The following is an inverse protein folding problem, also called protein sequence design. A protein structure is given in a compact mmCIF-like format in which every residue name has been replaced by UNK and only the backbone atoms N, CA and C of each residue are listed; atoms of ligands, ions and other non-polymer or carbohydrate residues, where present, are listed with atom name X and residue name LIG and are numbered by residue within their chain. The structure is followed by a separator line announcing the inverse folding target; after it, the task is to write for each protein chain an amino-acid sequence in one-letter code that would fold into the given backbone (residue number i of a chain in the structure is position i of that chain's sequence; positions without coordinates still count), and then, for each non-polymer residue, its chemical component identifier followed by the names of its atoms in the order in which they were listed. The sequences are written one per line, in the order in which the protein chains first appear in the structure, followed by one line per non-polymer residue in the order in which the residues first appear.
data_IF_203964223801
#
_entry.id   IF_203964223801
#
_cell.length_a   1.000
_cell.length_b   1.000
_cell.length_c   1.000
_cell.angle_alpha   90.00
_cell.angle_beta   90.00
_cell.angle_gamma   90.00
#
_symmetry.space_group_name_H-M   'P 1'
#
loop_
_entity.id
_entity.type
_entity.pdbx_description
1 polymer ?
#
# COMPACT_ATOMS: atom_id res chain seq x y z
N UNK A 1 11.89 -25.51 15.50
CA UNK A 1 11.71 -24.60 14.47
C UNK A 1 11.51 -23.47 15.11
N UNK A 2 12.07 -23.01 16.61
CA UNK A 2 10.85 -22.06 17.13
C UNK A 2 11.16 -20.85 17.40
N UNK A 3 12.90 -20.28 17.37
CA UNK A 3 12.92 -19.12 17.30
C UNK A 3 13.01 -18.57 16.58
N UNK A 4 12.70 -19.35 15.08
CA UNK A 4 12.77 -18.56 13.43
C UNK A 4 11.50 -17.54 13.85
N UNK A 5 10.68 -17.94 13.72
CA UNK A 5 8.77 -17.72 13.72
C UNK A 5 8.54 -16.46 14.39
N UNK A 6 9.16 -16.64 16.17
CA UNK A 6 9.37 -15.64 17.06
C UNK A 6 10.26 -14.51 16.86
N UNK A 7 11.58 -14.67 15.70
CA UNK A 7 12.51 -13.45 15.58
C UNK A 7 11.49 -12.62 14.58
N UNK A 8 10.83 -13.61 13.87
CA UNK A 8 9.86 -13.22 12.28
C UNK A 8 8.94 -12.42 12.91
N UNK A 9 8.22 -12.65 13.75
CA UNK A 9 7.13 -12.12 14.49
C UNK A 9 7.26 -10.88 15.14
N UNK A 10 8.56 -10.40 15.31
CA UNK A 10 8.60 -9.26 16.11
C UNK A 10 9.33 -8.49 15.08
N UNK A 11 9.82 -8.92 14.03
CA UNK A 11 10.31 -8.01 12.68
C UNK A 11 9.04 -7.59 11.94
N UNK A 12 7.80 -8.07 12.34
CA UNK A 12 6.53 -7.87 11.63
C UNK A 12 6.14 -6.90 11.99
N UNK A 13 6.30 -7.09 13.44
CA UNK A 13 5.41 -5.92 14.37
C UNK A 13 6.38 -4.69 13.94
N UNK A 14 7.70 -4.48 13.74
CA UNK A 14 8.76 -3.33 13.55
C UNK A 14 8.29 -2.64 12.37
N UNK A 15 7.96 -3.94 11.72
CA UNK A 15 7.71 -3.29 10.12
C UNK A 15 6.44 -2.66 10.04
N UNK A 16 5.75 -3.18 10.49
CA UNK A 16 4.10 -2.92 10.80
C UNK A 16 3.64 -1.31 11.11
N UNK A 17 4.57 -1.02 12.44
CA UNK A 17 4.26 -0.01 13.20
C UNK A 17 5.34 1.43 12.80
N UNK A 18 6.53 1.03 12.11
CA UNK A 18 7.33 1.86 11.10
C UNK A 18 6.27 1.89 9.72
N UNK A 19 6.35 1.13 9.49
CA UNK A 19 5.96 1.37 7.62
C UNK A 19 4.27 2.01 7.76
N UNK A 20 3.38 1.75 8.65
CA UNK A 20 1.88 2.33 8.60
C UNK A 20 2.43 4.28 8.86
N UNK A 21 2.72 4.26 9.61
CA UNK A 21 2.99 5.88 9.64
C UNK A 21 3.93 6.57 8.61
N UNK A 22 5.20 5.78 8.44
CA UNK A 22 6.13 6.33 7.33
C UNK A 22 4.99 6.14 6.12
N UNK A 23 4.42 5.69 5.59
CA UNK A 23 3.05 5.48 4.63
C UNK A 23 2.42 6.31 4.13
N UNK A 24 1.37 6.84 5.85
CA UNK A 24 0.78 7.67 6.20
C UNK A 24 1.04 9.54 6.01
N UNK A 25 2.49 9.50 6.72
CA UNK A 25 2.96 11.17 6.51
C UNK A 25 3.36 11.18 5.46
N UNK A 26 4.17 10.26 4.26
CA UNK A 26 4.67 10.45 3.12
C UNK A 26 3.26 10.81 2.22
N UNK A 27 2.71 10.29 2.12
CA UNK A 27 1.07 10.44 1.79
C UNK A 27 0.28 11.92 1.93
N UNK A 28 0.51 12.47 3.23
CA UNK A 28 0.25 13.58 3.89
C UNK A 28 1.36 14.83 3.30
N UNK A 29 2.45 14.47 3.07
CA UNK A 29 3.49 15.14 2.66
C UNK A 29 3.34 15.56 1.01
N UNK A 30 2.26 14.60 0.30
CA UNK A 30 2.07 14.90 -1.39
C UNK A 30 1.46 15.70 -1.32
N UNK A 31 1.32 16.86 -2.56
CA UNK A 31 1.09 17.67 -2.72
C UNK A 31 -0.78 17.51 -3.75
N UNK A 32 -1.55 17.67 -2.79
CA UNK A 32 -3.50 17.65 -3.16
C UNK A 32 -4.24 18.76 -2.92
N UNK A 33 -3.70 20.17 -3.00
CA UNK A 33 -4.09 21.62 -3.37
C UNK A 33 -5.19 21.24 -4.04
N UNK A 34 -4.46 21.29 -5.48
CA UNK A 34 -5.20 21.05 -6.70
C UNK A 34 -5.89 19.75 -7.33
N UNK A 35 -7.35 19.84 -7.20
CA UNK A 35 -7.71 18.69 -8.28
C UNK A 35 -7.04 18.03 -8.61
N UNK A 36 -6.90 16.57 -8.41
CA UNK A 36 -5.73 15.68 -8.99
C UNK A 36 -6.26 15.25 -10.74
N UNK A 37 -7.62 15.77 -11.17
CA UNK A 37 -8.15 14.85 -12.02
C UNK A 37 -8.11 16.86 -13.37
N UNK A 38 -7.48 18.03 -12.65
CA UNK A 38 -7.61 18.82 -13.14
C UNK A 38 -6.17 19.00 -13.33
N UNK A 39 -5.67 18.08 -14.64
CA UNK A 39 -4.16 17.69 -14.69
C UNK A 39 -3.28 19.23 -14.92
N UNK A 40 -3.58 20.42 -15.54
CA UNK A 40 -2.94 21.57 -15.37
C UNK A 40 -2.75 22.13 -14.54
N UNK A 41 -3.32 22.23 -13.37
CA UNK A 41 -3.44 22.85 -12.26
C UNK A 41 -2.23 21.98 -11.02
N UNK A 42 -2.65 20.70 -11.53
CA UNK A 42 -1.77 19.74 -10.71
C UNK A 42 -0.49 19.63 -10.47
N UNK A 43 -0.16 19.63 -12.26
CA UNK A 43 1.06 19.40 -13.03
C UNK A 43 1.97 20.72 -12.21
N UNK A 44 1.28 21.95 -12.42
CA UNK A 44 1.98 22.84 -11.78
C UNK A 44 2.10 22.92 -10.39
N UNK A 45 1.18 22.26 -9.59
CA UNK A 45 1.95 22.44 -7.77
C UNK A 45 2.75 21.00 -8.11
N UNK A 46 2.92 20.30 -8.63
CA UNK A 46 3.76 18.66 -8.37
C UNK A 46 4.97 19.53 -9.19
N UNK A 47 5.18 20.39 -10.36
CA UNK A 47 6.12 21.06 -10.51
C UNK A 47 7.16 22.21 -9.72
N UNK A 48 6.46 22.77 -9.27
CA UNK A 48 6.60 23.37 -7.31
C UNK A 48 7.04 22.99 -6.64
N UNK A 49 6.90 21.20 -6.18
CA UNK A 49 7.41 20.28 -5.11
C UNK A 49 8.79 20.39 -4.78
N UNK A 50 9.14 20.67 -3.88
CA UNK A 50 10.60 19.91 -4.02
C UNK A 50 10.64 18.54 -2.94
N UNK A 51 9.38 18.41 -2.30
CA UNK A 51 9.56 16.87 -1.86
C UNK A 51 8.93 15.94 -2.22
N UNK A 52 8.46 15.92 -3.60
CA UNK A 52 7.45 15.11 -4.40
C UNK A 52 8.47 13.60 -4.83
N UNK A 53 9.62 13.67 -5.33
CA UNK A 53 10.37 12.54 -4.84
C UNK A 53 10.62 11.48 -3.87
N UNK A 54 10.75 12.14 -2.62
CA UNK A 54 10.98 11.94 -1.16
C UNK A 54 9.81 11.81 -0.37
N UNK A 55 9.01 12.06 -0.76
CA UNK A 55 7.48 11.74 -0.59
C UNK A 55 7.08 10.09 -1.24
N UNK A 56 7.31 10.46 -2.43
CA UNK A 56 6.96 9.06 -3.12
C UNK A 56 7.95 7.98 -3.06
N UNK A 57 9.33 8.16 -2.13
CA UNK A 57 10.52 6.87 -2.17
C UNK A 57 9.51 7.04 -0.60
N UNK A 58 9.20 7.77 0.47
CA UNK A 58 8.39 7.57 1.32
C UNK A 58 7.52 6.64 1.40
N UNK A 59 6.54 6.41 0.61
CA UNK A 59 5.44 5.71 0.11
C UNK A 59 5.87 4.40 0.13
N UNK A 60 6.80 3.97 -1.11
CA UNK A 60 7.52 3.02 -1.44
C UNK A 60 7.94 2.32 -0.47
N UNK A 61 8.95 2.68 0.66
CA UNK A 61 9.29 2.19 1.90
C UNK A 61 8.17 1.77 2.66
N UNK A 62 7.44 2.54 3.04
CA UNK A 62 6.07 2.19 3.80
C UNK A 62 5.41 1.31 3.15
N UNK A 63 5.20 0.88 1.84
CA UNK A 63 4.57 -0.22 1.53
C UNK A 63 5.25 -1.59 1.37
N UNK A 64 6.85 -1.17 1.33
CA UNK A 64 7.46 -2.60 1.60
C UNK A 64 7.59 -2.95 3.38
N UNK A 65 7.78 -2.31 3.80
CA UNK A 65 7.75 -2.95 5.04
C UNK A 65 6.47 -3.39 5.53
N UNK A 66 5.04 -2.63 4.74
CA UNK A 66 3.92 -3.34 5.19
C UNK A 66 3.75 -5.02 4.79
N UNK A 67 4.57 -4.78 3.09
CA UNK A 67 4.72 -6.42 2.72
C UNK A 67 5.47 -7.33 3.76
N UNK A 68 6.24 -6.83 4.17
CA UNK A 68 7.44 -8.12 5.37
C UNK A 68 6.30 -7.84 6.04
N UNK A 69 5.57 -6.60 6.59
CA UNK A 69 4.94 -7.46 7.98
C UNK A 69 3.54 -8.16 7.72
N UNK A 70 3.43 -8.75 6.40
CA UNK A 70 2.27 -9.44 6.02
C UNK A 70 2.82 -11.02 5.66
N UNK A 71 4.21 -10.88 5.39
CA UNK A 71 5.21 -11.79 4.99
C UNK A 71 5.37 -13.05 5.98
N UNK A 72 5.65 -11.89 7.50
CA UNK A 72 5.89 -12.28 8.67
C UNK A 72 4.52 -13.07 9.32
N UNK A 73 3.68 -12.06 8.89
CA UNK A 73 2.36 -12.39 10.00
C UNK A 73 1.88 -14.22 8.96
N UNK A 74 2.19 -14.65 7.88
CA UNK A 74 2.29 -15.39 7.02
C UNK A 74 2.79 -16.67 7.89
N UNK A 75 4.02 -16.20 8.65
CA UNK A 75 4.59 -17.37 8.70
C UNK A 75 4.09 -17.76 10.79
N UNK A 76 2.84 -17.09 11.36
CA UNK A 76 2.59 -17.25 12.33
C UNK A 76 1.44 -18.00 12.12
N UNK A 77 0.78 -18.06 11.37
CA UNK A 77 -0.32 -19.30 10.72
C UNK A 77 0.10 -20.51 11.24
N UNK A 78 -0.92 -21.45 11.76
CA UNK A 78 -1.06 -22.71 12.39
C UNK A 78 -0.62 -23.40 11.09
N UNK A 79 -0.42 -24.78 11.02
CA UNK A 79 -0.98 -25.24 9.75
C UNK A 79 -1.97 -25.88 9.47
N UNK A 80 -2.07 -25.47 8.57
CA UNK A 80 -4.09 -26.19 7.77
C UNK A 80 -4.39 -24.97 6.67
N UNK A 81 -5.98 -24.76 6.88
CA UNK A 81 -6.54 -24.03 5.89
C UNK A 81 -6.31 -22.68 6.25
N UNK A 82 -6.18 -21.72 7.36
CA UNK A 82 -5.32 -20.50 7.54
C UNK A 82 -4.27 -20.12 6.95
N UNK A 83 -2.67 -20.94 7.12
CA UNK A 83 -2.11 -21.28 7.08
C UNK A 83 -1.80 -21.05 5.16
N UNK A 84 -2.82 -21.69 4.11
CA UNK A 84 -3.14 -21.91 3.19
C UNK A 84 -3.33 -20.83 2.58
N UNK A 85 -4.71 -20.07 2.76
CA UNK A 85 -4.92 -18.92 2.88
C UNK A 85 -3.52 -17.53 2.69
N UNK A 86 -3.07 -17.55 3.52
CA UNK A 86 -1.34 -16.58 3.98
C UNK A 86 -0.52 -16.99 2.88
N UNK A 87 -0.63 -18.49 2.40
CA UNK A 87 0.43 -18.10 1.04
C UNK A 87 -0.23 -18.03 -0.01
N UNK A 88 -1.48 -17.82 -0.32
CA UNK A 88 -1.73 -17.31 -1.14
C UNK A 88 -1.76 -15.72 -1.13
N UNK A 89 -1.87 -15.94 -0.23
CA UNK A 89 -1.55 -14.18 0.12
C UNK A 89 -0.20 -13.11 0.07
N UNK A 90 0.75 -14.52 -0.15
CA UNK A 90 1.89 -14.15 -0.09
C UNK A 90 2.50 -13.70 -1.19
N UNK A 91 1.90 -14.07 -2.63
CA UNK A 91 1.66 -14.18 -4.10
C UNK A 91 1.38 -12.89 -4.41
N UNK A 92 0.07 -12.17 -4.03
CA UNK A 92 -0.46 -11.11 -3.85
C UNK A 92 0.33 -9.50 -2.95
N UNK A 93 1.13 -10.34 -1.53
CA UNK A 93 1.91 -9.52 -1.61
C UNK A 93 3.37 -8.95 -2.07
N UNK A 94 3.62 -10.30 -2.87
CA UNK A 94 4.59 -9.43 -3.84
C UNK A 94 4.98 -9.07 -4.90
N UNK A 95 3.18 -9.21 -5.72
CA UNK A 95 2.79 -8.73 -6.94
C UNK A 95 2.11 -7.25 -6.41
N UNK A 96 1.99 -6.72 -5.01
CA UNK A 96 1.67 -5.40 -4.76
C UNK A 96 2.63 -4.58 -4.89
N UNK A 97 4.26 -5.41 -4.44
CA UNK A 97 5.23 -4.56 -4.03
C UNK A 97 5.68 -4.22 -5.33
N UNK A 98 6.07 -4.94 -6.29
CA UNK A 98 6.05 -5.12 -7.78
C UNK A 98 5.29 -3.68 -8.22
N UNK A 99 4.31 -3.60 -8.30
CA UNK A 99 3.27 -2.96 -8.67
C UNK A 99 3.50 -1.35 -8.21
N UNK A 100 3.51 -1.29 -6.49
CA UNK A 100 4.12 -0.68 -6.14
C UNK A 100 5.36 0.75 -6.15
N UNK A 101 6.14 -0.18 -6.31
CA UNK A 101 7.51 -0.17 -7.52
C UNK A 101 7.40 0.76 -8.51
N UNK A 102 6.39 -0.48 -9.83
CA UNK A 102 6.27 0.45 -10.74
C UNK A 102 5.43 1.83 -11.30
N UNK A 103 4.68 2.34 -9.87
CA UNK A 103 3.78 2.85 -9.28
C UNK A 103 4.66 3.86 -9.26
N UNK A 104 5.57 3.90 -8.20
CA UNK A 104 6.58 5.07 -7.69
C UNK A 104 7.47 5.68 -8.81
N UNK A 105 7.97 4.40 -9.66
CA UNK A 105 8.75 4.72 -11.03
C UNK A 105 7.74 5.96 -11.63
N UNK A 106 6.53 5.65 -12.19
CA UNK A 106 5.68 6.50 -12.97
C UNK A 106 5.78 8.03 -12.24
N UNK A 107 5.18 7.88 -11.42
CA UNK A 107 4.76 9.30 -10.35
C UNK A 107 5.76 9.83 -9.59
N UNK A 108 6.32 9.88 -8.76
CA UNK A 108 7.59 9.65 -8.09
C UNK A 108 8.54 10.16 -9.01
N UNK A 109 8.78 9.71 -9.79
CA UNK A 109 9.97 9.32 -10.98
C UNK A 109 9.83 10.52 -12.31
N UNK A 110 8.85 9.73 -13.11
CA UNK A 110 9.07 9.99 -14.67
C UNK A 110 8.06 11.39 -14.36
N UNK A 111 6.89 10.90 -13.69
CA UNK A 111 5.89 12.47 -14.27
C UNK A 111 6.67 13.64 -13.44
N UNK A 112 7.21 13.78 -12.44
CA UNK A 112 8.33 14.63 -11.70
C UNK A 112 9.03 15.49 -13.25
N UNK A 113 9.73 14.54 -13.96
CA UNK A 113 10.60 14.85 -14.80
C UNK A 113 9.51 15.59 -15.37
N UNK A 114 8.44 15.24 -16.17
CA UNK A 114 7.60 15.52 -17.21
C UNK A 114 7.26 16.70 -17.01
N UNK A 115 6.43 16.87 -15.35
CA UNK A 115 6.11 18.43 -15.59
C UNK A 115 6.90 19.40 -15.21
N UNK A 116 8.44 19.35 -14.92
CA UNK A 116 9.29 19.87 -14.53
C UNK A 116 10.09 20.62 -15.79
N UNK A 117 10.02 19.96 -16.97
CA UNK A 117 10.10 19.93 -18.40
C UNK A 117 9.23 21.05 -18.73
N UNK A 118 8.17 20.85 -18.71
CA UNK A 118 6.49 21.57 -18.98
C UNK A 118 6.23 22.91 -18.69
N UNK A 119 6.81 22.60 -16.82
CA UNK A 119 6.66 24.54 -16.69
C UNK A 119 8.02 24.88 -16.74
N UNK A 120 9.18 24.18 -17.62
CA UNK A 120 10.30 25.21 -17.93
C UNK A 120 10.00 25.52 -18.88
N UNK A 121 9.27 24.81 -20.24
CA UNK A 121 8.91 25.17 -21.67
C UNK A 121 8.22 26.24 -21.90
N UNK A 122 8.13 26.61 -23.20
CA UNK A 122 7.29 28.24 -23.78
C UNK A 122 7.05 27.73 -24.93
N UNK A 123 6.33 28.35 -25.46
CA UNK A 123 5.60 28.13 -27.02
C UNK A 123 5.10 27.14 -27.25
N UNK A 124 5.11 26.66 -28.43
CA UNK A 124 5.06 25.35 -28.82
C UNK A 124 5.13 23.99 -28.37
N UNK A 125 6.69 24.35 -28.11
CA UNK A 125 7.16 23.10 -26.55
C UNK A 125 6.24 22.70 -25.50
N UNK A 126 6.08 23.83 -25.15
CA UNK A 126 4.86 23.50 -23.43
C UNK A 126 4.04 22.98 -23.67
N UNK A 127 3.09 23.17 -25.22
CA UNK A 127 2.24 22.58 -25.70
C UNK A 127 2.45 20.56 -25.74
N UNK A 128 3.63 20.41 -26.52
CA UNK A 128 3.77 19.29 -26.67
C UNK A 128 4.22 18.65 -24.84
N UNK A 129 4.95 19.50 -24.30
CA UNK A 129 5.59 18.77 -23.18
C UNK A 129 4.20 18.48 -22.46
N UNK A 130 3.06 19.13 -22.10
CA UNK A 130 2.14 19.07 -21.17
C UNK A 130 1.31 17.80 -21.69
N UNK A 131 1.40 17.58 -22.83
CA UNK A 131 0.21 16.12 -23.71
C UNK A 131 1.31 14.92 -23.27
N UNK A 132 2.61 14.95 -23.63
CA UNK A 132 3.71 14.24 -23.00
C UNK A 132 3.76 13.57 -21.49
N UNK A 133 3.07 14.76 -20.48
CA UNK A 133 2.97 14.59 -18.95
C UNK A 133 1.67 14.00 -18.68
N UNK A 134 0.73 14.30 -19.52
CA UNK A 134 -0.94 13.84 -19.58
C UNK A 134 -0.85 12.16 -19.81
N UNK A 135 -0.40 11.86 -20.82
CA UNK A 135 0.23 9.91 -21.15
C UNK A 135 0.95 9.47 -20.04
N UNK A 136 1.76 10.55 -19.36
CA UNK A 136 2.76 9.47 -18.14
C UNK A 136 1.92 9.59 -16.71
N UNK A 137 0.67 10.52 -16.65
CA UNK A 137 -0.28 10.63 -15.95
C UNK A 137 -1.28 9.49 -16.26
N UNK A 138 -1.62 9.06 -17.34
CA UNK A 138 -2.70 8.44 -17.64
C UNK A 138 -2.03 6.81 -17.25
N UNK A 139 -0.50 6.48 -16.86
CA UNK A 139 -0.11 5.40 -17.25
C UNK A 139 -0.25 5.26 -15.06
N UNK A 140 0.06 6.54 -14.59
CA UNK A 140 0.12 6.29 -13.52
C UNK A 140 -1.65 6.22 -12.49
N UNK A 141 -2.75 6.27 -13.14
CA UNK A 141 -3.49 6.43 -12.53
C UNK A 141 -3.82 4.52 -12.84
N UNK A 142 -3.46 3.89 -14.32
CA UNK A 142 -3.48 2.71 -14.59
C UNK A 142 -3.05 2.02 -13.25
N UNK A 143 -1.73 2.21 -13.41
CA UNK A 143 -0.55 1.50 -12.44
C UNK A 143 -1.57 1.60 -10.65
N UNK A 144 -2.18 3.00 -10.19
CA UNK A 144 -2.96 2.97 -9.16
C UNK A 144 -3.90 2.27 -8.99
N UNK A 145 -4.75 2.05 -9.73
CA UNK A 145 -5.85 1.19 -9.68
C UNK A 145 -5.32 -0.09 -10.17
N UNK A 146 -4.41 -0.46 -10.31
CA UNK A 146 -4.48 -2.33 -10.66
C UNK A 146 -3.84 -2.44 -9.49
N UNK A 147 -2.94 -1.35 -8.33
CA UNK A 147 -2.10 -1.46 -7.08
C UNK A 147 -3.04 -1.95 -6.16
N UNK A 148 -4.43 -0.80 -5.86
CA UNK A 148 -5.46 -0.58 -5.34
C UNK A 148 -5.81 -2.38 -5.09
N UNK A 149 -6.64 -2.36 -6.48
CA UNK A 149 -7.23 -4.39 -6.71
C UNK A 149 -6.14 -5.10 -6.59
N UNK A 150 -5.07 -5.33 -6.81
CA UNK A 150 -4.45 -6.31 -6.49
C UNK A 150 -4.16 -6.47 -5.31
N UNK A 151 -3.97 -5.10 -3.79
CA UNK A 151 -3.20 -5.31 -3.06
C UNK A 151 -4.85 -5.07 -1.88
N UNK A 152 -5.47 -5.17 -2.79
CA UNK A 152 -6.85 -5.22 -1.91
C UNK A 152 -7.55 -6.75 -1.86
N UNK A 153 -7.16 -7.38 -3.14
CA UNK A 153 -7.32 -9.55 -2.99
C UNK A 153 -6.47 -9.68 -2.06
N UNK A 154 -5.31 -9.02 -1.96
CA UNK A 154 -4.15 -9.69 -1.04
C UNK A 154 -4.81 -9.41 0.11
N UNK A 155 -5.27 -8.24 0.88
CA UNK A 155 -6.06 -8.03 2.07
C UNK A 155 -7.03 -9.10 2.38
N UNK A 156 -7.95 -9.14 1.22
CA UNK A 156 -9.19 -9.93 2.00
C UNK A 156 -8.74 -11.16 1.97
N UNK A 157 -7.72 -11.91 1.43
CA UNK A 157 -6.89 -13.08 1.05
C UNK A 157 -6.25 -13.57 2.90
N UNK A 158 -5.82 -12.52 3.33
CA UNK A 158 -4.86 -12.01 4.64
C UNK A 158 -6.34 -12.14 5.39
N UNK A 159 -7.25 -11.34 5.23
CA UNK A 159 -8.23 -11.41 6.21
C UNK A 159 -9.22 -12.62 6.26
N UNK A 160 -9.36 -13.61 5.03
CA UNK A 160 -10.11 -14.57 4.81
C UNK A 160 -9.15 -15.80 6.32
N UNK A 161 -7.63 -15.18 6.28
CA UNK A 161 -6.56 -16.33 6.83
C UNK A 161 -6.96 -16.26 8.04
N UNK A 162 -7.26 -14.83 8.80
CA UNK A 162 -7.24 -14.29 9.82
C UNK A 162 -8.82 -14.67 10.28
N UNK A 163 -9.23 -14.91 9.67
CA UNK A 163 -10.87 -15.46 10.38
C UNK A 163 -10.85 -16.35 10.55
N UNK A 164 -9.85 -17.81 10.01
CA UNK A 164 -9.55 -19.27 10.21
C UNK A 164 -8.65 -19.43 11.37
N UNK A 165 -7.85 -18.36 12.08
CA UNK A 165 -7.06 -18.45 12.97
C UNK A 165 -6.88 -18.82 14.10
N UNK A 166 -6.92 -19.94 15.24
CA UNK A 166 -6.87 -19.77 16.29
C UNK A 166 -5.72 -18.52 17.38
N UNK A 167 -4.97 -18.38 16.22
CA UNK A 167 -4.00 -17.23 17.02
C UNK A 167 -4.14 -15.88 17.42
N UNK A 168 -5.18 -15.79 15.69
CA UNK A 168 -5.51 -14.25 15.88
C UNK A 168 -7.09 -14.16 16.27
N UNK A 169 -7.35 -12.91 16.50
CA UNK A 169 -9.09 -12.46 17.29
C UNK A 169 -9.59 -12.35 15.55
N UNK A 170 -10.88 -13.06 16.10
CA UNK A 170 -11.96 -12.59 14.46
C UNK A 170 -12.33 -11.47 13.80
N UNK A 171 -11.95 -10.19 14.95
CA UNK A 171 -12.60 -8.87 14.19
C UNK A 171 -11.38 -8.32 14.10
N UNK A 172 -10.15 -8.58 14.00
CA UNK A 172 -9.26 -8.25 12.98
C UNK A 172 -9.03 -8.87 11.73
N UNK A 173 -9.46 -9.80 11.51
CA UNK A 173 -10.02 -10.57 9.78
C UNK A 173 -11.42 -9.53 9.24
N UNK A 174 -12.08 -9.54 9.87
CA UNK A 174 -13.25 -8.79 9.86
C UNK A 174 -12.88 -7.28 9.38
N UNK A 175 -11.93 -6.36 10.06
CA UNK A 175 -11.16 -5.54 9.76
C UNK A 175 -10.36 -5.20 8.05
N UNK A 176 -9.79 -6.48 8.13
CA UNK A 176 -9.06 -6.77 7.16
C UNK A 176 -9.47 -6.90 5.68
N UNK A 177 -10.80 -7.83 6.11
CA UNK A 177 -11.77 -8.08 4.87
C UNK A 177 -12.39 -6.33 4.52
N UNK A 178 -13.31 -5.68 5.48
CA UNK A 178 -13.93 -4.53 5.26
C UNK A 178 -12.96 -3.57 4.47
N UNK A 179 -11.51 -3.31 4.93
CA UNK A 179 -10.85 -3.03 3.98
C UNK A 179 -10.26 -2.97 2.81
N UNK A 180 -10.04 -4.16 2.52
CA UNK A 180 -9.84 -4.83 1.24
C UNK A 180 -11.14 -4.55 0.48
N UNK A 181 -12.27 -4.69 1.01
CA UNK A 181 -13.13 -4.71 -0.22
C UNK A 181 -13.61 -3.14 -0.16
N UNK A 182 -13.38 -1.50 0.84
CA UNK A 182 -13.66 -0.50 0.58
C UNK A 182 -12.56 0.25 -0.32
N UNK A 183 -11.10 -0.63 -0.59
CA UNK A 183 -10.17 -0.26 -1.78
C UNK A 183 -10.69 -0.96 -3.14
N UNK A 184 -10.91 -2.25 -3.24
CA UNK A 184 -11.85 -2.68 -4.20
C UNK A 184 -12.21 -1.34 -5.10
N UNK A 185 -13.56 -0.98 -4.41
CA UNK A 185 -14.12 0.12 -5.11
C UNK A 185 -13.31 1.24 -5.62
N UNK A 186 -12.50 1.87 -4.62
CA UNK A 186 -11.25 2.82 -5.28
C UNK A 186 -10.19 2.14 -6.27
N UNK A 187 -10.28 1.23 -6.26
CA UNK A 187 -9.15 1.14 -7.44
C UNK A 187 -10.28 0.65 -8.62
N UNK A 188 -10.81 0.30 -8.44
CA UNK A 188 -12.53 0.40 -9.76
C UNK A 188 -12.84 2.04 -10.09
N UNK A 189 -12.77 2.65 -9.18
CA UNK A 189 -13.37 3.95 -9.04
C UNK A 189 -11.97 4.76 -10.29
N UNK A 190 -10.78 4.38 -9.34
CA UNK A 190 -9.62 5.32 -10.16
C UNK A 190 -9.82 4.91 -11.53
N UNK A 191 -9.71 3.63 -11.99
CA UNK A 191 -9.78 3.33 -13.31
C UNK A 191 -10.57 3.93 -14.45
N UNK A 192 -11.54 3.95 -13.89
CA UNK A 192 -12.72 4.77 -14.10
C UNK A 192 -13.19 5.97 -14.31
N UNK A 193 -12.58 6.56 -13.38
CA UNK A 193 -12.67 8.51 -13.06
C UNK A 193 -11.15 8.69 -12.75
N UNK A 194 -9.95 8.38 -13.32
CA UNK A 194 -9.09 9.43 -12.71
C UNK A 194 -8.92 9.10 -11.28
N UNK A 195 -8.29 10.21 -10.89
CA UNK A 195 -8.38 10.59 -9.63
C UNK A 195 -9.20 11.45 -9.07
N UNK A 196 -11.02 11.14 -9.62
CA UNK A 196 -11.42 11.71 -9.44
C UNK A 196 -11.93 12.13 -7.39
N UNK A 197 -12.64 13.07 -7.25
CA UNK A 197 -12.73 13.63 -5.78
C UNK A 197 -13.53 12.12 -5.28
N UNK A 198 -14.14 11.53 -5.64
CA UNK A 198 -14.91 9.89 -5.12
C UNK A 198 -13.55 9.21 -5.19
N UNK A 199 -12.92 8.84 -5.63
CA UNK A 199 -12.17 8.23 -6.10
C UNK A 199 -11.05 7.92 -4.94
N UNK A 200 -10.60 9.31 -4.84
CA UNK A 200 -9.38 10.00 -3.68
C UNK A 200 -10.02 9.85 -2.27
N UNK A 201 -11.48 10.41 -1.81
CA UNK A 201 -12.15 10.20 -0.82
C UNK A 201 -12.11 8.50 -0.51
N UNK A 202 -12.84 8.32 -1.37
CA UNK A 202 -12.53 6.45 -1.23
C UNK A 202 -11.34 6.00 -0.94
N UNK A 203 -10.31 5.82 -1.56
CA UNK A 203 -9.08 5.42 -1.53
C UNK A 203 -8.33 6.22 0.17
N UNK A 204 -8.51 7.17 0.06
CA UNK A 204 -8.04 7.64 1.72
C UNK A 204 -8.55 6.39 2.88
N UNK A 205 -9.85 6.66 2.88
CA UNK A 205 -10.89 5.88 3.76
C UNK A 205 -9.90 4.97 4.44
N UNK A 206 -10.27 4.17 2.65
CA UNK A 206 -10.01 2.50 3.27
C UNK A 206 -8.15 2.57 3.51
N UNK A 207 -7.57 3.51 2.89
CA UNK A 207 -6.44 3.46 3.15
C UNK A 207 -5.82 3.75 4.79
N UNK A 208 -6.80 4.25 5.34
CA UNK A 208 -6.99 4.59 6.71
C UNK A 208 -7.13 3.08 7.61
N UNK A 209 -8.19 2.69 7.07
CA UNK A 209 -8.55 1.42 8.09
C UNK A 209 -7.31 0.21 7.79
N UNK A 210 -6.83 0.35 6.31
CA UNK A 210 -5.97 -0.13 6.15
C UNK A 210 -4.44 -0.35 7.12
N UNK A 211 -4.19 0.93 6.90
CA UNK A 211 -2.80 1.23 8.49
C UNK A 211 -3.43 1.29 9.58
N UNK A 212 -4.48 1.53 9.77
CA UNK A 212 -4.86 0.86 11.48
C UNK A 212 -4.95 -0.53 11.50
N UNK A 213 -5.56 -1.52 10.46
CA UNK A 213 -5.15 -2.55 10.69
C UNK A 213 -3.91 -3.60 10.78
N UNK A 214 -2.60 -2.73 9.88
CA UNK A 214 -1.76 -3.46 9.98
C UNK A 214 -1.12 -3.04 11.61
N UNK A 215 -1.12 -1.88 11.79
CA UNK A 215 -0.47 -1.79 13.76
C UNK A 215 -1.33 -2.63 14.42
N UNK A 216 -2.69 -2.86 14.21
CA UNK A 216 -3.27 -3.80 15.18
C UNK A 216 -2.48 -4.94 15.17
N UNK A 217 -2.69 -5.48 13.96
CA UNK A 217 -1.81 -6.86 13.67
C UNK A 217 -0.27 -6.58 14.10
N UNK A 218 0.25 -5.77 13.95
CA UNK A 218 1.67 -5.99 14.56
C UNK A 218 1.75 -5.75 15.58
N UNK A 219 1.07 -5.27 16.67
CA UNK A 219 0.73 -5.27 17.98
C UNK A 219 -0.04 -6.84 18.19
N UNK A 220 -0.49 -7.06 17.73
CA UNK A 220 -0.85 -8.34 17.91
C UNK A 220 0.46 -9.45 17.92
N UNK A 221 0.97 -9.26 16.53
CA UNK A 221 2.01 -10.35 16.30
C UNK A 221 3.10 -10.44 17.96
N UNK A 222 3.17 -9.07 18.25
CA UNK A 222 4.02 -8.83 19.30
C UNK A 222 3.84 -9.48 20.78
N UNK A 223 2.71 -9.74 20.85
CA UNK A 223 2.02 -10.89 21.97
C UNK A 223 1.96 -12.18 21.68
N UNK A 224 1.70 -12.40 20.43
CA UNK A 224 1.79 -13.97 20.00
C UNK A 224 3.23 -13.98 20.14
N UNK A 225 4.47 -13.48 19.53
CA UNK A 225 5.50 -13.99 19.61
C UNK A 225 6.20 -15.05 20.68
N UNK A 226 6.08 -14.06 22.26
CA UNK A 226 6.33 -15.53 22.98
C UNK A 226 5.50 -17.10 23.60
N UNK A 227 4.52 -16.98 22.36
CA UNK A 227 4.03 -18.49 22.68
C UNK A 227 4.51 -18.92 21.58
N UNK A 228 4.95 -18.74 20.41
CA UNK A 228 5.34 -19.61 19.07
C UNK A 228 6.75 -20.15 19.35
N UNK A 229 7.41 -19.82 20.96
CA UNK A 229 8.15 -20.45 21.49
C UNK A 229 8.25 -21.52 22.13
N UNK A 230 7.25 -22.30 22.89
CA UNK A 230 6.51 -23.00 23.86
C UNK A 230 6.17 -23.81 23.77
N UNK A 231 5.80 -24.68 21.82
CA UNK A 231 5.40 -26.34 21.33
C UNK A 231 6.55 -27.18 21.46
N UNK A 232 7.56 -26.83 22.38
CA UNK A 232 9.16 -27.81 22.27
C UNK A 232 8.55 -28.34 23.61
N UNK A 233 8.28 -28.10 24.75
CA UNK A 233 8.15 -29.32 25.63
C UNK A 233 6.97 -29.88 26.11
N UNK A 234 7.36 -30.81 25.68
CA UNK A 234 5.86 -32.29 26.13
C UNK A 234 6.99 -33.47 25.07
N UNK A 235 7.89 -33.87 26.49
CA UNK A 235 8.22 -35.06 26.78
C UNK A 235 8.11 -35.48 27.92
#
# INVERSE_FOLDING_TARGET
MDGTSQTLARLGTVAAVVGAPLLLVSTLLHPLQSDPNDGLLAFAEYAADSFWLWSHLGQFLGIILLGAALVAMAATFEPGRAAAWARIGLVGTAASIAMAAALQAVDGVALKVMVDRWAAASGDERALAVETAFAVRQIEIGLASLLSLSFDLTLIVFGIATLGSRRYPRWLGGIGLLGGLGLVAAGAAQGATGFSGTAMRLSMAASAVVLIWAVLIGVHMWWLAPELTGDGDFT
#
